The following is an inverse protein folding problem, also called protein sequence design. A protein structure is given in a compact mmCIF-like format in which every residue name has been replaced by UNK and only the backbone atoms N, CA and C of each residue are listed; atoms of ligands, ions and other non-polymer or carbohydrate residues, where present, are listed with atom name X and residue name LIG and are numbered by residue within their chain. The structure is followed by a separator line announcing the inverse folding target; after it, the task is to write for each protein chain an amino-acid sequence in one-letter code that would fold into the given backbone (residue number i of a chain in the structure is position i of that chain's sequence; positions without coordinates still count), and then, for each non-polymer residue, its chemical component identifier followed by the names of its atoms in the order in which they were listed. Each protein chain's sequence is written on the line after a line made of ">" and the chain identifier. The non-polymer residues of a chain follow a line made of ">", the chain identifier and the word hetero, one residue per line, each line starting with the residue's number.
data_IF_204451473710
#
_entry.id   IF_204451473710
#
_cell.length_a   1.000
_cell.length_b   1.000
_cell.length_c   1.000
_cell.angle_alpha   90.00
_cell.angle_beta   90.00
_cell.angle_gamma   90.00
#
_symmetry.space_group_name_H-M   'P 1'
#
loop_
_entity.id
_entity.type
_entity.pdbx_description
1 polymer ?
#
# COMPACT_ATOMS: atom_id res chain seq x y z
N UNK A 1 4.49 33.38 -10.93
CA UNK A 1 4.75 33.29 -9.23
C UNK A 1 6.51 33.83 -9.18
N UNK A 2 6.81 34.04 -8.25
CA UNK A 2 7.99 34.34 -7.96
C UNK A 2 9.32 32.83 -7.55
N UNK A 3 9.93 32.70 -8.31
CA UNK A 3 11.43 31.26 -8.23
C UNK A 3 11.73 30.59 -7.06
N UNK A 4 11.69 31.91 -5.79
CA UNK A 4 11.86 31.66 -4.25
C UNK A 4 10.58 31.15 -3.89
N UNK A 5 9.28 31.13 -4.15
CA UNK A 5 8.09 30.60 -3.87
C UNK A 5 8.30 29.15 -3.80
N UNK A 6 8.66 29.09 -5.41
CA UNK A 6 8.67 27.58 -5.87
C UNK A 6 9.60 26.84 -5.25
N UNK A 7 11.19 27.41 -5.29
CA UNK A 7 11.63 27.02 -4.35
C UNK A 7 11.65 26.13 -2.93
N UNK A 8 11.07 27.47 -2.24
CA UNK A 8 10.53 27.11 -1.05
C UNK A 8 9.75 25.63 -0.71
N UNK A 9 8.48 25.94 -1.31
CA UNK A 9 7.70 24.57 -1.67
C UNK A 9 8.23 23.31 -1.89
N UNK A 10 8.76 23.20 -2.97
CA UNK A 10 9.33 22.06 -3.29
C UNK A 10 10.55 21.84 -2.49
N UNK A 11 11.31 22.19 -2.00
CA UNK A 11 12.18 21.77 -0.67
C UNK A 11 11.56 21.83 0.83
N UNK A 12 9.99 22.61 0.71
CA UNK A 12 10.16 22.02 2.44
C UNK A 12 8.72 20.74 1.83
N UNK A 13 8.72 20.13 0.74
CA UNK A 13 7.45 18.84 0.39
C UNK A 13 9.06 17.84 0.43
N UNK A 14 10.14 18.18 0.26
CA UNK A 14 11.20 17.12 0.18
C UNK A 14 11.47 16.81 1.12
N UNK A 15 11.39 17.60 2.48
CA UNK A 15 12.16 17.84 4.55
C UNK A 15 10.65 17.43 4.41
N UNK A 16 9.65 17.88 4.27
CA UNK A 16 8.37 16.89 5.07
C UNK A 16 8.19 15.09 4.73
N UNK A 17 8.67 15.02 3.52
CA UNK A 17 8.73 13.82 2.90
C UNK A 17 9.82 12.36 3.55
N UNK A 18 11.07 13.59 3.66
CA UNK A 18 12.11 12.62 4.28
C UNK A 18 12.48 12.57 5.96
N UNK A 19 11.97 13.35 6.26
CA UNK A 19 12.16 14.00 7.81
C UNK A 19 12.20 13.36 9.04
N UNK A 20 10.59 11.91 8.88
CA UNK A 20 10.88 10.92 9.88
C UNK A 20 12.25 9.93 9.46
N UNK A 21 13.01 10.16 8.73
CA UNK A 21 14.09 9.12 8.19
C UNK A 21 14.99 9.64 8.88
N UNK A 22 15.15 10.99 9.60
CA UNK A 22 16.71 11.70 9.94
C UNK A 22 16.77 11.23 11.24
N UNK A 23 15.83 12.33 12.40
CA UNK A 23 16.62 11.90 13.93
C UNK A 23 15.06 11.97 14.44
N UNK A 24 15.39 11.77 16.06
CA UNK A 24 14.00 11.81 16.97
C UNK A 24 13.08 13.43 16.64
N UNK A 25 14.14 14.43 16.71
CA UNK A 25 13.36 15.82 16.59
C UNK A 25 12.32 15.80 15.84
N UNK A 26 12.84 15.71 14.20
CA UNK A 26 11.90 15.30 12.55
C UNK A 26 11.27 14.30 13.21
N UNK A 27 11.06 13.48 13.81
CA UNK A 27 9.86 12.08 13.51
C UNK A 27 9.00 13.39 14.96
N UNK A 28 9.43 13.53 16.14
CA UNK A 28 8.66 14.39 16.85
C UNK A 28 7.43 15.68 16.43
N UNK A 29 8.24 16.14 15.22
CA UNK A 29 7.74 17.12 14.78
C UNK A 29 6.38 16.92 13.62
N UNK A 30 7.03 15.85 13.29
CA UNK A 30 6.11 14.92 12.19
C UNK A 30 4.95 14.80 13.02
N UNK A 31 4.79 14.10 13.95
CA UNK A 31 4.01 13.45 14.99
C UNK A 31 3.04 14.81 15.54
N UNK A 32 3.41 15.75 16.13
CA UNK A 32 3.06 16.49 16.27
C UNK A 32 1.84 17.45 15.07
N UNK A 33 2.60 17.49 14.38
CA UNK A 33 1.79 17.94 12.71
C UNK A 33 1.03 16.99 12.16
N UNK A 34 0.88 15.51 12.23
CA UNK A 34 -0.23 14.63 11.69
C UNK A 34 -1.15 14.92 12.79
N UNK A 35 -0.96 15.07 14.43
CA UNK A 35 -1.60 15.32 15.40
C UNK A 35 -2.52 16.41 15.08
N UNK A 36 -2.22 17.37 14.67
CA UNK A 36 -2.73 18.57 14.08
C UNK A 36 -3.65 18.86 13.17
N UNK A 37 -3.13 18.72 11.97
CA UNK A 37 -3.67 18.75 10.77
C UNK A 37 -4.14 17.15 10.34
N UNK A 38 -3.70 15.51 10.22
CA UNK A 38 -4.28 14.56 9.74
C UNK A 38 -5.85 14.82 10.67
N UNK A 39 -5.96 15.06 11.50
CA UNK A 39 -7.15 15.53 12.87
C UNK A 39 -8.02 16.03 12.03
N UNK A 40 -7.76 16.23 11.05
CA UNK A 40 -9.10 17.47 10.22
C UNK A 40 -9.27 16.64 8.80
N UNK A 41 -8.70 14.93 8.70
CA UNK A 41 -8.71 14.67 7.44
C UNK A 41 -10.03 13.28 7.71
N UNK A 42 -10.00 12.54 8.88
CA UNK A 42 -10.79 11.62 9.14
C UNK A 42 -12.16 12.38 9.24
N UNK A 43 -13.03 12.37 8.04
CA UNK A 43 -14.07 12.92 8.24
C UNK A 43 -15.29 12.24 9.15
N UNK A 44 -14.65 11.75 10.29
CA UNK A 44 -15.47 11.40 11.42
C UNK A 44 -15.92 13.00 12.35
N UNK A 45 -17.18 13.23 12.59
CA UNK A 45 -17.88 14.14 13.02
C UNK A 45 -17.15 14.03 14.36
N UNK A 46 -17.04 15.57 14.91
CA UNK A 46 -15.82 16.12 15.96
C UNK A 46 -16.99 15.57 17.06
N UNK A 47 -17.65 15.29 17.06
CA UNK A 47 -18.56 14.66 18.51
C UNK A 47 -18.28 13.61 18.55
N UNK A 48 -17.64 12.28 18.03
CA UNK A 48 -17.06 11.11 17.69
C UNK A 48 -16.03 10.65 18.65
N UNK A 49 -15.07 11.83 18.35
CA UNK A 49 -13.55 11.97 18.63
C UNK A 49 -13.08 11.86 19.93
N UNK A 50 -14.21 12.00 21.21
CA UNK A 50 -13.90 12.13 22.47
C UNK A 50 -13.74 10.49 22.98
N UNK A 51 -14.46 9.66 22.32
CA UNK A 51 -14.78 8.37 22.18
C UNK A 51 -13.88 7.77 21.63
N UNK A 52 -13.79 7.93 20.46
CA UNK A 52 -12.39 7.36 20.06
C UNK A 52 -10.99 7.58 20.93
N UNK A 53 -10.73 8.93 20.91
CA UNK A 53 -9.88 9.00 21.84
C UNK A 53 -9.36 8.08 23.12
N UNK A 54 -10.99 8.41 23.79
CA UNK A 54 -10.89 7.48 25.08
C UNK A 54 -10.51 6.29 24.66
N UNK A 55 -11.26 5.41 24.01
CA UNK A 55 -11.39 4.03 23.23
C UNK A 55 -9.98 3.82 23.09
N UNK A 56 -8.92 4.46 22.06
CA UNK A 56 -7.57 4.47 21.87
C UNK A 56 -7.37 4.44 22.75
N UNK A 57 -6.93 5.34 23.82
CA UNK A 57 -6.18 5.51 24.98
C UNK A 57 -6.45 4.49 26.30
N UNK A 58 -7.58 3.64 26.34
CA UNK A 58 -8.19 2.54 27.49
C UNK A 58 -7.62 0.87 26.64
N UNK A 59 -8.29 0.90 25.57
CA UNK A 59 -8.04 -0.67 24.91
C UNK A 59 -6.60 -0.53 23.89
N UNK A 60 -6.38 0.43 22.99
CA UNK A 60 -4.88 0.21 22.91
C UNK A 60 -3.79 0.26 23.21
N UNK A 61 -3.84 1.09 24.72
CA UNK A 61 -2.80 1.41 25.64
C UNK A 61 -1.87 2.42 24.74
N UNK A 62 -2.14 2.89 23.84
CA UNK A 62 -1.21 4.00 23.05
C UNK A 62 -0.68 4.85 24.10
N UNK A 63 0.82 4.76 24.58
CA UNK A 63 1.62 6.17 25.37
C UNK A 63 1.27 6.55 23.89
N UNK A 64 1.57 8.04 24.40
CA UNK A 64 1.79 9.42 24.04
C UNK A 64 3.50 9.45 22.87
N UNK A 65 3.62 8.50 23.00
CA UNK A 65 4.97 8.37 21.90
C UNK A 65 4.70 7.73 20.51
N UNK A 66 5.73 8.01 19.46
CA UNK A 66 5.67 7.30 18.48
C UNK A 66 5.87 5.70 18.43
N UNK A 67 5.08 4.82 17.60
CA UNK A 67 5.16 3.41 17.64
C UNK A 67 6.50 3.65 16.36
N UNK A 68 7.45 3.69 16.92
CA UNK A 68 9.02 3.45 16.32
C UNK A 68 8.85 1.73 15.33
N UNK A 69 8.07 0.72 16.09
CA UNK A 69 7.76 -0.42 15.57
C UNK A 69 6.91 -0.41 14.15
N UNK A 70 6.28 -0.02 14.36
CA UNK A 70 5.00 0.26 13.50
C UNK A 70 5.59 1.10 12.15
N UNK A 71 6.00 2.14 12.91
CA UNK A 71 6.19 3.11 11.80
C UNK A 71 7.44 2.50 10.93
N UNK A 72 8.70 1.75 11.53
CA UNK A 72 9.44 1.30 10.84
C UNK A 72 8.74 0.03 9.70
N UNK A 73 7.90 -0.79 10.66
CA UNK A 73 6.79 -2.12 9.65
C UNK A 73 6.61 -1.39 8.54
N UNK A 74 5.96 -0.17 8.22
CA UNK A 74 5.05 0.40 7.50
C UNK A 74 5.96 1.11 6.48
N UNK A 75 7.28 1.51 6.78
CA UNK A 75 8.30 1.73 6.08
C UNK A 75 8.72 1.25 4.90
N UNK A 76 8.96 -0.71 5.62
CA UNK A 76 9.72 -1.05 5.28
C UNK A 76 8.69 -2.34 4.07
N UNK A 77 7.51 -2.09 4.37
CA UNK A 77 6.59 -2.78 3.84
C UNK A 77 6.17 -1.97 2.62
N UNK A 78 6.00 -0.30 2.29
CA UNK A 78 5.95 0.26 1.20
C UNK A 78 7.15 0.32 0.59
N UNK A 79 8.38 0.26 0.60
CA UNK A 79 9.15 -0.02 -0.13
C UNK A 79 9.69 -1.41 -0.70
N UNK A 80 9.18 -2.84 -0.29
CA UNK A 80 9.59 -4.22 0.00
C UNK A 80 8.42 -4.85 0.01
N UNK A 81 7.25 -4.43 -0.71
CA UNK A 81 5.83 -4.97 -0.42
C UNK A 81 5.85 -6.58 -0.78
N UNK A 82 6.47 -6.90 -2.11
CA UNK A 82 6.66 -8.42 -2.50
C UNK A 82 7.79 -9.48 -1.36
N UNK A 83 8.86 -8.73 -0.92
CA UNK A 83 9.71 -9.11 -0.34
C UNK A 83 9.38 -9.77 1.06
N UNK A 84 8.65 -8.95 2.40
CA UNK A 84 7.74 -8.61 3.45
C UNK A 84 6.48 -9.62 3.03
N UNK A 85 5.96 -9.66 2.20
CA UNK A 85 4.67 -10.74 1.88
C UNK A 85 5.08 -12.09 1.38
N UNK A 86 6.39 -12.37 0.91
CA UNK A 86 6.96 -13.99 0.85
C UNK A 86 7.26 -14.32 2.33
N UNK A 87 7.79 -13.05 3.08
CA UNK A 87 8.28 -13.77 5.11
C UNK A 87 7.13 -14.14 5.89
N UNK A 88 5.81 -13.17 5.23
CA UNK A 88 4.48 -13.82 5.71
C UNK A 88 4.05 -14.79 5.21
N UNK A 89 4.09 -15.16 3.79
CA UNK A 89 3.98 -16.32 3.40
C UNK A 89 4.09 -17.68 3.82
N UNK A 90 5.29 -17.66 3.56
CA UNK A 90 6.31 -19.05 4.29
C UNK A 90 6.17 -19.20 6.16
N UNK A 91 5.18 -18.33 6.42
CA UNK A 91 4.54 -18.73 8.22
C UNK A 91 3.50 -18.53 8.65
N UNK A 92 2.72 -17.83 7.73
CA UNK A 92 1.62 -17.67 8.04
C UNK A 92 0.31 -18.22 7.03
N UNK A 93 0.68 -17.81 5.47
CA UNK A 93 -0.35 -18.03 4.68
C UNK A 93 -0.28 -19.46 4.09
N UNK A 94 -1.10 -20.16 4.02
CA UNK A 94 -0.80 -21.83 3.30
C UNK A 94 -1.51 -21.59 2.10
N UNK A 95 -1.27 -22.58 1.18
CA UNK A 95 -2.06 -22.68 -0.49
C UNK A 95 -3.50 -22.81 0.11
N UNK A 96 -4.20 -23.61 1.07
CA UNK A 96 -5.37 -24.51 1.30
C UNK A 96 -5.99 -22.62 1.88
N UNK A 97 -5.39 -21.64 2.41
CA UNK A 97 -5.97 -20.52 2.73
C UNK A 97 -6.38 -19.81 0.93
N UNK A 98 -4.96 -19.65 0.09
CA UNK A 98 -5.13 -19.31 -0.79
C UNK A 98 -6.32 -19.62 -1.57
N UNK A 99 -6.77 -21.02 -2.05
CA UNK A 99 -7.70 -22.03 -2.60
C UNK A 99 -9.31 -21.31 -1.97
N UNK A 100 -9.15 -21.82 -0.23
CA UNK A 100 -10.28 -21.06 -0.01
C UNK A 100 -10.84 -19.86 -0.15
N UNK A 101 -9.93 -18.06 -0.40
CA UNK A 101 -10.64 -17.20 -0.63
C UNK A 101 -10.66 -16.70 -1.89
N UNK A 102 -10.06 -18.15 -3.10
CA UNK A 102 -10.20 -18.53 -4.18
C UNK A 102 -11.60 -18.68 -4.15
N UNK A 103 -12.06 -19.79 -4.04
CA UNK A 103 -13.49 -20.14 -3.97
C UNK A 103 -14.68 -19.46 -3.60
N UNK A 104 -14.57 -18.30 -2.45
CA UNK A 104 -15.11 -17.58 -2.16
C UNK A 104 -15.57 -16.85 -3.44
N UNK A 105 -14.51 -16.32 -3.56
CA UNK A 105 -14.23 -14.67 -5.32
C UNK A 105 -14.88 -15.58 -6.18
N UNK A 106 -14.99 -16.55 -6.66
CA UNK A 106 -15.30 -17.43 -7.20
C UNK A 106 -16.98 -16.88 -7.39
N UNK A 107 -17.65 -18.00 -6.05
CA UNK A 107 -18.93 -17.24 -5.47
C UNK A 107 -19.26 -16.38 -6.00
N UNK A 108 -19.28 -15.38 -5.45
CA UNK A 108 -19.41 -14.09 -5.42
C UNK A 108 -19.20 -13.52 -6.78
N UNK A 109 -17.98 -13.55 -7.93
CA UNK A 109 -18.49 -13.91 -9.47
C UNK A 109 -20.01 -14.44 -9.75
N UNK A 110 -19.98 -15.16 -9.56
CA UNK A 110 -21.09 -16.36 -9.94
C UNK A 110 -22.59 -15.35 -9.17
N UNK A 111 -22.48 -15.10 -8.31
CA UNK A 111 -23.51 -14.53 -7.17
C UNK A 111 -24.05 -13.39 -8.65
N UNK A 112 -22.94 -12.65 -8.59
CA UNK A 112 -22.80 -10.99 -9.34
C UNK A 112 -23.51 -11.55 -11.12
N UNK A 113 -22.92 -12.68 -11.50
CA UNK A 113 -23.01 -12.71 -13.03
C UNK A 113 -24.82 -13.36 -13.18
N UNK A 114 -25.21 -14.02 -11.71
CA UNK A 114 -27.09 -13.98 -11.76
C UNK A 114 -28.10 -13.00 -11.56
N UNK A 115 -27.28 -12.35 -10.80
CA UNK A 115 -27.73 -10.94 -10.78
C UNK A 115 -27.88 -10.18 -12.21
N UNK A 116 -26.80 -10.09 -12.88
CA UNK A 116 -26.89 -9.46 -14.07
C UNK A 116 -27.84 -10.16 -14.58
N UNK A 117 -28.33 -11.04 -14.67
CA UNK A 117 -29.16 -11.91 -15.75
C UNK A 117 -30.54 -11.50 -15.23
N UNK A 118 -30.90 -11.32 -13.77
CA UNK A 118 -32.20 -10.64 -13.24
C UNK A 118 -32.22 -9.43 -13.30
N UNK A 119 -31.75 -8.74 -13.81
CA UNK A 119 -32.04 -7.01 -13.56
C UNK A 119 -32.77 -7.18 -15.04
N UNK A 120 -34.66 -6.34 -14.52
CA UNK A 120 -35.51 -6.23 -15.70
C UNK A 120 -34.98 -4.66 -15.95
N UNK A 121 -34.46 -4.04 -15.80
CA UNK A 121 -34.14 -2.51 -16.21
C UNK A 121 -33.07 -2.55 -16.81
N UNK A 122 -32.27 -3.64 -17.40
CA UNK A 122 -31.19 -3.77 -18.15
C UNK A 122 -31.68 -4.91 -19.44
N UNK A 123 -31.25 -3.82 -20.79
CA UNK A 123 -32.25 -4.86 -22.02
C UNK A 123 -30.40 -5.74 -22.42
N UNK A 124 -31.25 -6.71 -22.83
CA UNK A 124 -30.27 -7.80 -23.37
C UNK A 124 -28.97 -7.33 -23.94
N UNK A 125 -28.74 -6.26 -24.62
CA UNK A 125 -26.96 -5.76 -25.12
C UNK A 125 -26.08 -5.11 -24.08
N UNK A 126 -26.84 -5.07 -22.99
CA UNK A 126 -26.23 -4.30 -22.01
C UNK A 126 -26.50 -5.55 -20.82
N UNK A 127 -27.21 -6.14 -20.72
CA UNK A 127 -26.24 -7.35 -20.09
C UNK A 127 -25.43 -8.30 -20.54
N UNK A 128 -25.30 -8.50 -21.65
CA UNK A 128 -24.02 -9.49 -22.34
C UNK A 128 -22.85 -8.37 -22.58
N UNK A 129 -22.58 -7.06 -22.60
CA UNK A 129 -21.09 -6.28 -21.94
C UNK A 129 -20.87 -6.40 -20.87
N UNK A 130 -22.17 -6.54 -19.78
CA UNK A 130 -21.68 -6.33 -18.27
C UNK A 130 -21.36 -7.99 -17.92
N UNK A 131 -21.54 -8.81 -18.82
CA UNK A 131 -21.06 -10.55 -19.03
C UNK A 131 -19.88 -10.28 -18.91
N UNK A 132 -19.62 -9.50 -20.19
CA UNK A 132 -18.56 -9.84 -20.51
C UNK A 132 -17.33 -9.54 -20.32
N UNK A 133 -17.61 -7.90 -19.54
CA UNK A 133 -16.60 -7.33 -18.91
C UNK A 133 -16.32 -8.26 -17.58
N UNK A 134 -17.65 -9.02 -16.94
CA UNK A 134 -17.05 -9.48 -15.42
C UNK A 134 -16.57 -10.74 -15.69
N UNK A 135 -16.64 -11.45 -16.67
CA UNK A 135 -16.29 -12.95 -17.42
C UNK A 135 -14.33 -12.40 -17.53
N UNK A 136 -13.97 -10.75 -18.14
CA UNK A 136 -12.66 -10.65 -18.57
C UNK A 136 -12.14 -9.69 -17.29
N UNK A 137 -12.98 -9.96 -16.15
CA UNK A 137 -11.93 -9.52 -15.03
C UNK A 137 -11.56 -10.71 -14.05
N UNK A 138 -10.25 -10.29 -13.95
CA UNK A 138 -9.03 -11.26 -13.44
C UNK A 138 -8.70 -10.98 -11.85
N UNK A 139 -9.10 -12.00 -10.99
CA UNK A 139 -9.04 -11.85 -9.64
C UNK A 139 -7.97 -12.35 -9.00
N UNK A 140 -7.10 -11.33 -7.61
CA UNK A 140 -5.81 -11.73 -7.61
C UNK A 140 -6.30 -12.06 -6.10
N UNK A 141 -5.76 -12.87 -5.63
CA UNK A 141 -6.04 -13.70 -4.69
C UNK A 141 -4.59 -13.80 -3.50
N UNK A 142 -5.04 -13.46 -2.50
CA UNK A 142 -3.66 -13.50 -1.41
C UNK A 142 -2.33 -12.96 -2.29
N UNK A 143 -1.27 -13.53 -3.39
CA UNK A 143 0.24 -13.30 -3.55
C UNK A 143 0.03 -13.42 -5.41
N UNK A 144 0.69 -12.96 -6.06
CA UNK A 144 0.96 -12.90 -7.11
C UNK A 144 2.36 -14.25 -7.38
N UNK A 145 2.15 -15.79 -7.69
CA UNK A 145 2.88 -16.73 -7.56
C UNK A 145 4.65 -17.09 -7.88
N UNK A 146 4.66 -15.83 -8.90
CA UNK A 146 6.46 -15.09 -8.89
C UNK A 146 7.26 -15.15 -7.74
N UNK A 147 6.82 -14.15 -6.63
CA UNK A 147 7.41 -14.48 -5.65
C UNK A 147 7.57 -15.39 -4.75
N UNK A 148 7.08 -16.39 -5.13
CA UNK A 148 6.89 -18.10 -4.48
C UNK A 148 8.84 -18.39 -5.19
N UNK A 149 8.86 -17.73 -5.90
CA UNK A 149 10.67 -18.35 -6.93
C UNK A 149 11.53 -16.95 -6.21
N UNK A 150 12.31 -17.47 -5.28
CA UNK A 150 14.00 -16.44 -4.71
C UNK A 150 13.86 -15.48 -5.86
N UNK A 151 14.56 -16.55 -7.31
CA UNK A 151 15.36 -16.32 -8.55
C UNK A 151 14.26 -14.78 -9.09
N UNK A 152 13.06 -15.35 -9.20
CA UNK A 152 12.28 -14.25 -9.63
C UNK A 152 12.30 -12.95 -8.85
N UNK A 153 12.22 -12.85 -7.10
CA UNK A 153 11.91 -11.97 -6.47
C UNK A 153 13.74 -11.06 -6.00
N UNK A 154 14.09 -11.76 -6.42
CA UNK A 154 16.14 -11.19 -6.21
C UNK A 154 15.72 -10.25 -7.64
N UNK A 155 15.54 -10.94 -8.76
CA UNK A 155 15.31 -9.88 -9.87
C UNK A 155 14.16 -8.82 -9.89
N UNK A 156 13.29 -8.49 -8.98
CA UNK A 156 12.14 -7.88 -9.10
C UNK A 156 12.44 -6.92 -8.50
N UNK A 157 13.63 -6.84 -7.66
CA UNK A 157 14.00 -5.98 -6.04
C UNK A 157 16.33 -5.79 -6.72
N UNK A 158 16.78 -6.02 -8.06
CA UNK A 158 17.91 -6.10 -8.80
C UNK A 158 18.25 -4.25 -8.91
N UNK A 159 17.41 -3.42 -8.52
CA UNK A 159 17.83 -2.36 -8.85
C UNK A 159 18.11 -1.38 -7.43
N UNK A 160 17.90 -2.24 -6.52
CA UNK A 160 18.25 -1.75 -4.98
C UNK A 160 19.76 -1.57 -5.03
N UNK A 161 20.33 -0.78 -4.59
CA UNK A 161 21.81 -0.42 -4.10
C UNK A 161 22.20 -0.96 -2.90
N UNK A 162 23.47 -1.52 -2.85
CA UNK A 162 24.29 -1.84 -1.87
C UNK A 162 23.86 -0.82 -0.81
N UNK A 163 22.66 -1.60 0.37
CA UNK A 163 22.68 -0.59 1.64
C UNK A 163 23.44 -0.62 2.86
N UNK A 164 23.59 0.42 3.71
CA UNK A 164 24.21 0.15 4.89
C UNK A 164 22.60 0.43 5.81
N UNK A 165 22.56 -0.57 6.53
CA UNK A 165 21.50 -0.37 7.66
C UNK A 165 21.93 0.05 8.74
N UNK A 166 23.27 0.99 9.03
CA UNK A 166 23.58 1.37 10.14
C UNK A 166 23.17 2.90 9.63
N UNK A 167 22.43 3.21 8.28
CA UNK A 167 22.63 4.54 8.07
C UNK A 167 21.02 4.11 7.23
N UNK A 168 20.17 4.62 8.14
CA UNK A 168 18.75 4.27 7.73
C UNK A 168 18.39 5.30 6.97
N UNK A 169 18.96 6.59 7.02
CA UNK A 169 18.03 7.61 6.29
C UNK A 169 18.19 7.42 4.48
N UNK A 170 20.28 6.85 4.43
CA UNK A 170 20.33 6.30 2.97
C UNK A 170 20.18 5.10 2.81
N UNK A 171 19.33 4.01 3.88
CA UNK A 171 18.78 2.91 3.62
C UNK A 171 17.61 3.48 2.81
N UNK A 172 16.87 4.49 3.64
CA UNK A 172 15.24 4.45 2.86
C UNK A 172 15.34 5.45 1.35
N UNK A 173 16.23 6.15 1.06
CA UNK A 173 16.60 6.63 -0.24
C UNK A 173 16.96 5.42 -1.24
N UNK A 174 17.70 4.45 -0.46
CA UNK A 174 18.04 3.43 -1.61
C UNK A 174 16.98 2.49 -2.00
N UNK A 175 16.28 2.08 -0.94
CA UNK A 175 15.11 1.50 -0.94
C UNK A 175 14.19 1.83 -2.05
N UNK A 176 14.05 3.36 -2.22
CA UNK A 176 12.74 3.97 -3.37
C UNK A 176 13.64 3.77 -4.72
N UNK A 177 14.78 3.53 -4.82
CA UNK A 177 15.63 3.35 -6.22
C UNK A 177 14.91 2.34 -7.09
N UNK A 178 14.36 1.12 -6.64
CA UNK A 178 13.67 0.20 -7.25
C UNK A 178 12.37 0.60 -7.92
N UNK A 179 11.13 1.17 -6.96
CA UNK A 179 10.20 1.40 -7.66
C UNK A 179 10.07 2.94 -8.42
N UNK A 180 11.05 3.55 -8.43
CA UNK A 180 11.33 5.12 -9.17
C UNK A 180 12.29 4.22 -10.71
N UNK A 181 13.00 3.70 -10.56
CA UNK A 181 13.76 2.89 -11.40
C UNK A 181 12.59 2.02 -13.01
N UNK A 182 12.22 1.44 -11.98
CA UNK A 182 10.89 0.29 -12.77
C UNK A 182 9.17 1.56 -13.16
N UNK A 183 9.10 2.74 -12.53
CA UNK A 183 8.35 3.55 -12.95
C UNK A 183 8.68 4.02 -14.24
N UNK A 184 10.10 4.64 -14.24
CA UNK A 184 10.79 5.53 -15.42
C UNK A 184 10.74 4.34 -16.68
N UNK A 185 10.75 3.03 -16.18
CA UNK A 185 11.37 1.66 -17.76
C UNK A 185 9.88 1.49 -17.98
N UNK A 186 8.81 1.70 -17.25
CA UNK A 186 7.06 1.54 -17.80
C UNK A 186 6.73 2.26 -18.55
N UNK A 187 7.39 3.66 -18.57
CA UNK A 187 6.58 4.35 -19.81
C UNK A 187 6.15 4.14 -20.63
N UNK A 188 7.31 3.58 -21.41
CA UNK A 188 6.97 2.90 -22.98
C UNK A 188 7.17 1.61 -23.35
N UNK A 189 6.29 0.95 -22.07
CA UNK A 189 6.34 -0.63 -22.07
C UNK A 189 4.74 -0.53 -22.10
N UNK A 190 4.54 -1.79 -22.52
CA UNK A 190 3.02 -2.42 -22.13
C UNK A 190 2.78 -2.43 -20.95
N UNK A 191 1.61 -2.34 -20.39
CA UNK A 191 1.22 -2.63 -18.98
C UNK A 191 1.56 -4.07 -18.93
N UNK A 192 2.36 -4.16 -17.66
CA UNK A 192 2.86 -5.90 -17.25
C UNK A 192 1.95 -6.38 -16.49
N UNK A 193 0.94 -7.10 -16.85
CA UNK A 193 0.30 -8.13 -16.32
C UNK A 193 0.44 -9.45 -15.36
N UNK A 194 2.01 -9.43 -15.12
CA UNK A 194 3.09 -10.70 -14.58
C UNK A 194 2.71 -10.08 -13.20
N UNK A 195 2.98 -8.49 -12.68
CA UNK A 195 2.89 -8.20 -11.18
C UNK A 195 1.70 -7.65 -10.43
N UNK A 196 0.38 -7.77 -11.38
CA UNK A 196 -0.80 -7.24 -11.16
C UNK A 196 -1.64 -9.14 -10.37
#
# INVERSE_FOLDING_TARGET
>A
MKPRVIANYMGWNFVRKLGSYTDKRFRDIELKFNQHFNKQETGVDLRFRDIELKFNQHFNKQETGVDLRGTCMDSISSQLPYAVSRLYIDKHFTQNDKQEASNLVNDVKKAYYELIEEYDWLDENIKNKYLTKLNATTFNVGYPDWILNNTDLDNYYKLIQRVNLKKSFEAMIYLQTNSVARNMRSIRQPVDTIYE
#
